data_IF_846339872716
#
_entry.id   IF_846339872716
#
_cell.length_a   1.000
_cell.length_b   1.000
_cell.length_c   1.000
_cell.angle_alpha   90.00
_cell.angle_beta   90.00
_cell.angle_gamma   90.00
#
_symmetry.space_group_name_H-M   'P 1'
#
loop_
_entity.id
_entity.type
_entity.pdbx_description
1 polymer ?
#
# COMPACT_ATOMS: atom_id res chain seq x y z
N UNK A 1 -3.87 -4.88 -26.30
CA UNK A 1 -1.92 -4.87 -26.43
C UNK A 1 -1.06 -4.89 -24.89
N UNK A 2 -0.25 -5.59 -25.34
CA UNK A 2 0.99 -5.90 -24.02
C UNK A 2 1.88 -4.88 -23.86
N UNK A 3 1.73 -3.92 -23.14
CA UNK A 3 2.09 -3.35 -22.76
C UNK A 3 3.48 -3.61 -21.48
N UNK A 4 4.84 -3.65 -21.72
CA UNK A 4 5.54 -3.78 -21.17
C UNK A 4 5.46 -3.37 -19.66
N UNK A 5 5.41 -4.61 -18.76
CA UNK A 5 4.93 -4.60 -17.35
C UNK A 5 6.28 -4.20 -16.70
N UNK A 6 6.28 -3.04 -15.77
CA UNK A 6 7.52 -2.83 -15.03
C UNK A 6 8.01 -3.92 -13.99
N UNK A 7 9.45 -4.24 -14.17
CA UNK A 7 9.95 -4.90 -13.06
C UNK A 7 10.14 -4.74 -12.03
N UNK A 8 9.33 -4.92 -10.82
CA UNK A 8 9.77 -4.85 -9.82
C UNK A 8 10.53 -6.20 -9.09
N UNK A 9 11.83 -5.45 -8.64
CA UNK A 9 12.98 -6.56 -7.88
C UNK A 9 13.02 -5.94 -6.64
N UNK A 10 14.34 -7.26 -5.99
CA UNK A 10 15.00 -6.90 -4.95
C UNK A 10 14.04 -6.15 -3.80
N UNK A 11 13.07 -6.83 -3.60
CA UNK A 11 11.97 -6.01 -2.27
C UNK A 11 13.01 -6.49 -0.73
N UNK A 12 12.70 -5.70 0.25
CA UNK A 12 13.78 -5.55 1.24
C UNK A 12 13.14 -4.85 2.20
N UNK A 13 12.88 -5.97 3.46
CA UNK A 13 11.67 -5.02 4.57
C UNK A 13 12.37 -5.32 5.69
N UNK A 14 12.03 -3.96 6.61
CA UNK A 14 12.31 -3.76 8.04
C UNK A 14 11.72 -4.65 8.58
N UNK A 15 10.94 -5.71 8.70
CA UNK A 15 10.22 -6.71 9.31
C UNK A 15 11.10 -7.86 8.74
N UNK A 16 11.78 -8.31 8.04
CA UNK A 16 12.53 -9.18 7.78
C UNK A 16 11.12 -10.27 6.98
N UNK A 17 10.24 -9.70 7.06
CA UNK A 17 9.13 -10.41 6.05
C UNK A 17 9.22 -10.46 4.69
N UNK A 18 8.39 -11.62 4.33
CA UNK A 18 9.09 -11.67 2.56
C UNK A 18 7.77 -10.78 1.62
N UNK A 19 7.47 -9.77 1.40
CA UNK A 19 6.57 -9.08 0.38
C UNK A 19 6.88 -9.94 -0.87
N UNK A 20 5.54 -10.22 -1.15
CA UNK A 20 5.47 -10.64 -2.88
C UNK A 20 5.27 -9.64 -3.86
N UNK A 21 5.46 -9.81 -5.51
CA UNK A 21 4.40 -9.62 -6.23
C UNK A 21 3.30 -10.29 -6.70
N UNK A 22 1.97 -9.24 -7.11
CA UNK A 22 0.80 -9.88 -7.59
C UNK A 22 0.52 -9.33 -8.87
N UNK A 23 -0.52 -9.36 -9.42
CA UNK A 23 -1.05 -8.70 -10.31
C UNK A 23 -2.25 -7.40 -9.49
N UNK A 24 -2.40 -6.49 -9.94
CA UNK A 24 -3.85 -5.33 -9.26
C UNK A 24 -4.77 -5.52 -10.04
N UNK A 25 -6.03 -6.84 -9.98
CA UNK A 25 -7.26 -6.90 -10.11
C UNK A 25 -8.64 -7.26 -9.47
N UNK A 26 -9.47 -7.15 -9.58
CA UNK A 26 -10.27 -7.96 -8.97
C UNK A 26 -10.52 -9.25 -8.30
N UNK A 27 -10.72 -9.61 -6.97
CA UNK A 27 -10.80 -11.26 -6.82
C UNK A 27 -9.31 -11.08 -6.35
N UNK A 28 -8.32 -10.39 -6.46
CA UNK A 28 -7.01 -11.02 -5.87
C UNK A 28 -6.53 -10.62 -4.60
N UNK A 29 -5.62 -11.23 -3.91
CA UNK A 29 -5.13 -10.55 -2.22
C UNK A 29 -4.58 -9.47 -1.93
N UNK A 30 -4.93 -8.11 -1.13
CA UNK A 30 -4.16 -7.39 -0.88
C UNK A 30 -3.05 -7.65 -0.58
N UNK A 31 -3.05 -8.40 0.58
CA UNK A 31 -2.28 -8.76 1.76
C UNK A 31 -1.47 -10.00 1.91
N UNK A 32 -0.72 -10.89 2.19
CA UNK A 32 -0.03 -11.78 2.36
C UNK A 32 -0.56 -12.45 3.37
N UNK A 33 -0.33 -12.13 4.93
CA UNK A 33 -1.06 -12.71 5.94
C UNK A 33 -2.35 -12.46 6.36
N UNK A 34 -3.46 -12.05 5.10
CA UNK A 34 -4.88 -12.06 5.33
C UNK A 34 -6.11 -12.32 3.91
N UNK A 35 -6.56 -13.17 4.22
CA UNK A 35 -7.34 -12.91 3.19
C UNK A 35 -8.57 -12.20 2.42
N UNK A 36 -7.72 -10.73 2.93
CA UNK A 36 -8.45 -9.76 2.06
C UNK A 36 -8.61 -9.40 0.84
N UNK A 37 -9.33 -9.63 0.06
CA UNK A 37 -9.47 -9.46 -1.45
C UNK A 37 -10.09 -8.21 -2.11
N UNK A 38 -9.01 -7.67 -3.33
CA UNK A 38 -9.96 -6.22 -4.29
C UNK A 38 -11.21 -6.60 -4.68
N UNK A 39 -12.43 -5.58 -4.34
CA UNK A 39 -13.58 -5.70 -5.23
C UNK A 39 -13.75 -4.45 -6.62
N UNK A 40 -13.42 -3.55 -6.08
CA UNK A 40 -13.26 -2.59 -7.18
C UNK A 40 -11.89 -1.75 -7.41
N UNK A 41 -11.79 -2.32 -8.60
CA UNK A 41 -10.07 -1.34 -9.14
C UNK A 41 -10.22 -0.56 -10.43
N UNK A 42 -9.82 0.39 -10.54
CA UNK A 42 -10.12 1.40 -11.89
C UNK A 42 -9.49 0.54 -12.78
N UNK A 43 -10.20 0.56 -14.07
CA UNK A 43 -9.38 -0.04 -15.21
C UNK A 43 -8.38 0.35 -15.70
N UNK A 44 -7.87 1.93 -15.45
CA UNK A 44 -6.73 1.93 -15.92
C UNK A 44 -5.59 1.28 -14.74
N UNK A 45 -6.14 0.61 -13.53
CA UNK A 45 -5.00 0.28 -12.98
C UNK A 45 -4.95 -1.21 -12.86
N UNK A 46 -5.80 -1.77 -13.52
CA UNK A 46 -6.11 -3.53 -13.47
C UNK A 46 -4.66 -3.80 -14.43
N UNK A 47 -4.22 -4.84 -14.21
CA UNK A 47 -2.83 -5.35 -14.98
C UNK A 47 -1.52 -4.43 -14.31
N UNK A 48 -1.68 -3.63 -13.22
CA UNK A 48 -0.39 -2.70 -12.84
C UNK A 48 0.16 -3.62 -11.99
N UNK A 49 1.24 -3.54 -11.92
CA UNK A 49 2.02 -4.66 -10.38
C UNK A 49 2.01 -4.13 -9.32
N UNK A 50 1.61 -5.13 -8.47
CA UNK A 50 0.73 -5.01 -7.29
C UNK A 50 2.10 -5.76 -6.07
N UNK A 51 2.58 -4.68 -5.11
CA UNK A 51 3.57 -5.32 -4.43
C UNK A 51 2.63 -6.21 -3.11
N UNK A 52 2.22 -7.01 -2.80
CA UNK A 52 1.35 -7.70 -1.27
C UNK A 52 2.14 -7.39 -0.03
N UNK A 53 2.09 -6.49 0.63
CA UNK A 53 2.45 -6.37 1.89
C UNK A 53 1.92 -7.28 2.94
N UNK A 54 2.57 -7.44 4.18
CA UNK A 54 2.22 -7.89 5.32
C UNK A 54 1.35 -6.71 5.90
N UNK A 55 0.39 -7.06 6.16
CA UNK A 55 -0.70 -6.38 7.08
C UNK A 55 -0.15 -6.23 8.48
N UNK A 56 0.59 -7.06 9.59
CA UNK A 56 1.20 -6.74 10.41
C UNK A 56 2.58 -5.74 10.64
N UNK A 57 2.70 -5.62 9.40
CA UNK A 57 3.57 -4.59 9.56
C UNK A 57 3.22 -3.10 9.70
N UNK A 58 1.53 -2.98 9.64
CA UNK A 58 1.18 -1.74 9.69
C UNK A 58 1.48 -0.94 11.33
N UNK A 59 2.20 -1.56 11.83
CA UNK A 59 2.45 -0.56 13.40
C UNK A 59 4.14 0.06 13.18
N UNK A 60 4.71 -0.05 11.67
CA UNK A 60 6.13 0.79 11.39
C UNK A 60 5.64 1.73 11.35
N UNK A 61 6.13 2.64 12.53
CA UNK A 61 5.87 3.94 12.46
C UNK A 61 6.17 4.78 11.18
N UNK A 62 5.93 6.22 10.61
CA UNK A 62 6.03 6.65 9.49
C UNK A 62 7.87 7.36 9.76
N UNK A 63 8.22 7.62 10.29
CA UNK A 63 9.66 8.01 10.69
C UNK A 63 10.28 6.69 11.07
N UNK A 64 10.12 5.53 10.51
CA UNK A 64 10.61 4.33 10.10
C UNK A 64 10.99 3.90 8.83
N UNK A 65 12.00 3.39 8.35
CA UNK A 65 12.03 2.46 7.09
C UNK A 65 11.22 1.55 7.16
N UNK A 66 10.46 1.25 6.03
CA UNK A 66 9.51 0.00 6.50
C UNK A 66 10.05 -1.32 5.24
N UNK A 67 10.31 -0.54 3.62
CA UNK A 67 10.35 -1.74 2.91
C UNK A 67 11.15 -0.65 1.75
N UNK A 68 12.00 -1.45 0.95
CA UNK A 68 12.82 -0.84 -0.26
C UNK A 68 12.52 -2.06 -1.38
N UNK A 69 12.36 -1.52 -2.90
CA UNK A 69 12.31 -2.10 -3.91
C UNK A 69 12.56 -1.41 -5.37
N UNK A 70 13.16 -2.01 -6.12
CA UNK A 70 13.98 -1.38 -7.44
C UNK A 70 12.80 -1.56 -8.90
N UNK A 71 12.96 -0.64 -9.25
CA UNK A 71 12.23 -0.90 -10.49
C UNK A 71 13.12 -0.27 -11.57
N UNK A 72 12.67 -1.02 -12.67
CA UNK A 72 14.27 -1.18 -13.81
C UNK A 72 14.14 0.01 -15.12
N UNK A 73 12.76 1.07 -15.10
CA UNK A 73 12.47 1.79 -15.73
C UNK A 73 11.73 3.12 -14.92
N UNK A 74 11.57 4.28 -15.28
CA UNK A 74 10.67 5.02 -14.77
C UNK A 74 9.10 4.75 -14.88
N UNK A 75 8.80 5.47 -13.11
CA UNK A 75 7.61 4.52 -13.28
C UNK A 75 6.68 5.46 -12.22
N UNK A 76 5.24 5.66 -12.09
CA UNK A 76 4.73 6.10 -11.43
C UNK A 76 4.19 4.60 -10.17
N UNK A 77 4.64 5.23 -8.54
CA UNK A 77 4.33 4.41 -7.68
C UNK A 77 2.93 4.84 -7.16
N UNK A 78 1.95 3.93 -6.66
CA UNK A 78 0.77 4.69 -5.95
C UNK A 78 0.82 3.61 -4.91
N UNK A 79 0.67 4.38 -4.09
CA UNK A 79 0.06 3.78 -2.28
C UNK A 79 -1.15 3.76 -2.32
N UNK A 80 -1.58 2.80 -1.81
CA UNK A 80 -3.27 2.06 -1.85
C UNK A 80 -3.44 2.31 -0.29
N UNK A 81 -3.96 3.40 0.15
CA UNK A 81 -4.20 3.76 1.54
C UNK A 81 -4.91 3.91 2.07
N UNK A 82 -5.38 3.28 3.29
CA UNK A 82 -7.15 3.25 4.09
C UNK A 82 -7.32 4.76 4.32
N UNK A 83 -8.41 4.83 3.70
CA UNK A 83 -9.24 5.63 3.98
C UNK A 83 -9.85 6.36 5.24
N UNK A 84 -9.92 5.10 6.04
CA UNK A 84 -10.72 4.70 7.29
C UNK A 84 -9.36 5.64 8.27
N UNK A 85 -8.12 6.22 8.10
CA UNK A 85 -6.94 6.44 8.87
C UNK A 85 -7.55 8.40 8.86
N UNK A 86 -7.64 8.83 10.86
CA UNK A 86 -7.77 10.15 11.15
C UNK A 86 -6.79 11.21 10.24
N UNK A 87 -5.75 10.68 10.10
CA UNK A 87 -4.20 11.08 9.77
C UNK A 87 -3.33 10.47 8.70
N UNK A 88 -3.08 11.04 7.70
CA UNK A 88 -1.75 10.45 6.79
C UNK A 88 -0.76 10.19 6.83
N UNK A 89 0.22 9.64 6.80
CA UNK A 89 1.62 9.75 7.12
C UNK A 89 1.96 11.25 6.50
N UNK A 90 3.20 11.88 6.93
CA UNK A 90 3.55 12.87 6.55
C UNK A 90 4.76 12.96 5.41
N UNK A 91 5.27 11.57 5.14
CA UNK A 91 5.94 11.58 4.16
C UNK A 91 5.24 11.44 3.10
N UNK A 92 3.68 10.68 3.05
CA UNK A 92 2.80 10.67 1.82
C UNK A 92 2.17 12.33 1.31
N UNK A 93 2.56 13.00 2.10
CA UNK A 93 2.25 14.32 2.03
C UNK A 93 2.86 14.82 0.68
N UNK A 94 3.94 14.06 0.12
CA UNK A 94 4.93 13.97 -0.98
C UNK A 94 4.23 13.35 -2.16
N UNK A 95 3.63 12.61 -2.03
CA UNK A 95 2.57 11.79 -3.00
C UNK A 95 1.15 13.01 -3.53
N UNK A 96 0.82 13.01 -4.55
CA UNK A 96 -0.22 13.82 -5.37
C UNK A 96 -1.40 12.90 -5.14
N UNK A 97 -2.52 12.67 -3.75
CA UNK A 97 -3.91 12.14 -3.76
C UNK A 97 -4.45 12.12 -4.95
N UNK A 98 -4.67 11.07 -5.45
CA UNK A 98 -5.31 10.63 -6.92
C UNK A 98 -7.14 10.62 -6.58
N UNK A 99 -7.97 10.71 -7.39
CA UNK A 99 -9.57 10.89 -7.70
C UNK A 99 -9.62 9.23 -7.49
N UNK A 100 -8.56 7.87 -7.17
CA UNK A 100 -8.70 6.46 -7.91
C UNK A 100 -9.10 6.26 -6.72
N UNK A 101 -10.25 5.26 -6.38
CA UNK A 101 -10.39 4.65 -5.02
C UNK A 101 -10.58 3.30 -5.58
N UNK A 102 -9.84 2.44 -4.66
CA UNK A 102 -9.94 1.16 -4.79
C UNK A 102 -10.88 0.48 -3.14
N UNK A 103 -11.91 -0.64 -3.21
CA UNK A 103 -12.56 -1.16 -2.32
C UNK A 103 -11.85 -3.05 -2.32
N UNK A 104 -12.06 -2.94 -1.11
CA UNK A 104 -12.56 -4.61 -0.45
C UNK A 104 -13.60 -5.11 -0.82
N UNK A 105 -13.47 -6.90 -0.90
CA UNK A 105 -15.07 -7.51 -0.78
C UNK A 105 -15.59 -7.84 0.57
N UNK A 106 -15.34 -7.20 1.79
CA UNK A 106 -16.03 -6.55 3.15
C UNK A 106 -15.84 -5.21 3.54
N UNK A 107 -16.31 -4.55 2.24
CA UNK A 107 -15.77 -3.13 2.73
C UNK A 107 -17.31 -2.44 3.25
N UNK A 108 -17.14 -1.94 3.96
CA UNK A 108 -18.98 -1.13 5.17
C UNK A 108 -18.53 0.53 5.04
N UNK A 109 -19.49 0.86 4.06
CA UNK A 109 -19.48 2.65 3.56
C UNK A 109 -19.48 3.11 5.05
N UNK A 110 -20.46 2.37 6.15
CA UNK A 110 -20.50 3.63 7.25
C UNK A 110 -19.36 3.56 8.27
N UNK A 111 -18.11 3.15 8.22
CA UNK A 111 -17.31 3.14 8.97
C UNK A 111 -16.07 3.25 7.71
N UNK A 112 -16.18 3.48 6.51
CA UNK A 112 -14.95 3.51 5.65
C UNK A 112 -14.16 2.49 5.92
N UNK A 113 -14.54 0.72 6.50
CA UNK A 113 -13.44 -0.20 6.04
C UNK A 113 -13.32 -0.37 4.74
N UNK A 114 -12.39 -1.06 5.19
CA UNK A 114 -12.08 -1.24 3.24
C UNK A 114 -12.36 -0.55 1.74
N UNK A 115 -12.38 1.18 2.09
CA UNK A 115 -12.00 2.09 1.33
C UNK A 115 -10.56 2.19 1.25
N UNK A 116 -10.38 2.66 0.26
CA UNK A 116 -8.82 3.32 -0.14
C UNK A 116 -8.75 4.36 -0.88
N UNK A 117 -7.85 5.12 -1.05
CA UNK A 117 -7.22 6.06 -1.96
C UNK A 117 -5.96 5.93 -2.52
N UNK A 118 -5.51 6.16 -3.57
CA UNK A 118 -4.24 5.76 -4.25
C UNK A 118 -3.82 7.14 -4.32
N UNK A 119 -2.38 7.34 -3.52
CA UNK A 119 -1.77 8.77 -3.87
C UNK A 119 -0.16 8.26 -4.37
N UNK A 120 -0.14 9.19 -5.72
CA UNK A 120 0.64 8.43 -6.84
C UNK A 120 2.42 9.52 -6.49
N UNK A 121 3.44 8.97 -7.13
CA UNK A 121 4.68 9.76 -7.24
C UNK A 121 5.42 9.22 -8.00
N UNK A 122 6.02 10.12 -9.31
CA UNK A 122 7.04 9.55 -10.50
C UNK A 122 8.28 9.22 -9.34
N UNK A 123 8.86 8.29 -10.40
CA UNK A 123 10.46 7.74 -9.49
C UNK A 123 11.19 7.66 -10.80
N UNK A 124 12.08 8.05 -10.95
CA UNK A 124 13.37 7.45 -11.89
C UNK A 124 13.62 5.92 -11.93
N UNK A 125 14.13 5.46 -12.50
CA UNK A 125 14.78 3.97 -12.40
C UNK A 125 15.88 4.19 -11.09
N UNK A 126 15.42 3.23 -10.17
CA UNK A 126 16.14 2.45 -9.18
C UNK A 126 15.67 2.15 -8.03
N UNK A 127 15.81 2.57 -6.60
CA UNK A 127 15.70 2.42 -5.36
C UNK A 127 14.71 3.39 -4.91
N UNK A 128 12.96 2.73 -4.74
CA UNK A 128 12.18 3.07 -4.18
C UNK A 128 12.43 2.64 -2.76
N UNK A 129 12.17 3.37 -1.77
CA UNK A 129 12.14 3.38 -0.59
C UNK A 129 10.80 3.81 0.08
N UNK A 130 10.23 3.37 1.24
CA UNK A 130 8.97 4.02 1.27
C UNK A 130 8.81 3.41 3.30
N UNK A 131 8.53 4.59 3.89
CA UNK A 131 8.18 4.36 5.03
C UNK A 131 7.43 3.68 5.48
N UNK A 132 7.05 3.33 7.12
CA UNK A 132 5.81 2.80 7.83
C UNK A 132 4.85 4.04 7.83
N UNK A 133 3.65 2.81 7.59
CA UNK A 133 1.98 3.86 7.58
C UNK A 133 1.34 4.44 8.58
N UNK A 134 2.19 3.80 10.26
CA UNK A 134 1.53 4.51 11.57
C UNK A 134 2.12 5.75 11.91
N UNK A 135 0.77 7.18 11.87
CA UNK A 135 1.68 8.50 11.92
C UNK A 135 1.52 7.99 13.69
N UNK A 136 2.86 9.39 13.98
CA UNK A 136 3.12 9.20 15.51
C UNK A 136 2.14 9.50 16.41
N UNK A 137 1.05 10.53 16.10
CA UNK A 137 0.17 10.67 16.87
C UNK A 137 -0.82 9.47 17.13
N UNK A 138 -0.99 8.58 16.24
CA UNK A 138 -1.40 7.61 16.49
C UNK A 138 -0.98 6.47 16.94
N UNK A 139 0.56 6.39 17.36
CA UNK A 139 0.83 5.09 18.15
C UNK A 139 0.92 5.37 19.62
N UNK A 140 0.15 5.03 20.16
CA UNK A 140 -0.72 5.71 21.30
C UNK A 140 -0.61 4.06 21.97
N UNK A 141 -0.11 4.18 23.23
CA UNK A 141 -0.33 2.15 24.04
C UNK A 141 -1.64 1.93 23.61
N UNK A 142 -2.72 1.95 23.33
CA UNK A 142 -3.81 1.79 23.62
C UNK A 142 -3.95 1.02 21.53
N UNK A 143 -3.08 1.84 20.68
CA UNK A 143 -3.12 1.36 19.14
C UNK A 143 -2.10 0.46 19.22
N UNK A 144 -1.34 0.56 20.00
CA UNK A 144 -0.09 -0.87 19.95
C UNK A 144 -0.28 -1.78 20.64
N UNK A 145 -1.20 -1.60 21.86
CA UNK A 145 -2.09 -2.73 22.61
C UNK A 145 -2.71 -3.39 22.07
N UNK A 146 -3.70 -3.28 20.78
CA UNK A 146 -4.49 -3.84 20.13
C UNK A 146 -4.14 -4.43 18.86
N UNK A 147 -2.57 -4.14 18.66
CA UNK A 147 -1.68 -4.55 17.22
C UNK A 147 -2.30 -3.74 16.22
N UNK A 148 -2.57 -2.11 16.47
CA UNK A 148 -3.69 -1.76 15.42
C UNK A 148 -4.89 -1.71 15.12
N UNK A 149 -6.06 -2.40 15.84
CA UNK A 149 -6.73 -3.13 15.37
C UNK A 149 -7.94 -1.83 14.40
N UNK A 150 -8.66 -1.88 14.01
CA UNK A 150 -9.49 -1.16 13.24
C UNK A 150 -8.63 -0.27 12.09
N UNK A 151 -6.91 -0.75 11.85
CA UNK A 151 -6.27 0.22 10.89
C UNK A 151 -5.46 -1.08 10.24
N UNK A 152 -5.26 -0.40 8.43
CA UNK A 152 -4.58 -1.71 7.29
C UNK A 152 -3.23 -0.65 7.74
N UNK A 153 -2.52 -1.93 6.71
CA UNK A 153 -1.03 -1.44 6.19
C UNK A 153 -1.60 -1.37 5.13
N UNK A 154 -1.02 -0.34 4.32
CA UNK A 154 -0.79 0.49 3.05
C UNK A 154 -0.63 -1.08 1.72
N UNK A 155 -0.67 -0.65 0.65
CA UNK A 155 0.19 -1.88 -0.51
C UNK A 155 0.35 -0.67 -1.60
N UNK A 156 1.02 -1.64 -2.27
CA UNK A 156 2.02 -0.38 -3.32
C UNK A 156 1.64 -1.07 -4.59
N UNK A 157 1.11 0.04 -5.71
CA UNK A 157 1.10 -0.57 -7.24
C UNK A 157 1.90 0.48 -7.83
N UNK A 158 2.60 -0.58 -8.90
CA UNK A 158 3.37 0.05 -9.98
C UNK A 158 2.49 0.29 -11.28
N UNK A 159 2.95 1.13 -11.69
CA UNK A 159 2.74 1.27 -13.10
C UNK A 159 3.27 2.93 -13.45
#
# INVERSE_FOLDING_TARGET
>A
MSGKSIKVKNIRTASGKKYAINVLMPGEYQYLDRLYQFNYVPDELIGCTHIKTCGDDKLISENKFCFSFEIDEPATVGIIFADKFPVIPNWLRGFEASRHKITRTDSMPSNLKGYFTVFYKKFPKGIVEINGCSPESMLTEEFISTGGSGYCMYTVVVC
#
